data_IF_318437565616
#
_entry.id   IF_318437565616
#
_cell.length_a   1.000
_cell.length_b   1.000
_cell.length_c   1.000
_cell.angle_alpha   90.00
_cell.angle_beta   90.00
_cell.angle_gamma   90.00
#
_symmetry.space_group_name_H-M   'P 1'
#
loop_
_entity.id
_entity.type
_entity.pdbx_description
1 polymer ?
#
# COMPACT_ATOMS: atom_id res chain seq x y z
N UNK A 1 -8.00 -18.11 -1.36
CA UNK A 1 -9.65 -18.50 -1.56
C UNK A 1 -10.13 -19.45 -1.18
N UNK A 2 -9.58 -19.80 -0.15
CA UNK A 2 -10.06 -21.66 0.56
C UNK A 2 -10.98 -20.85 1.47
N UNK A 3 -11.25 -19.71 1.89
CA UNK A 3 -12.48 -19.20 2.43
C UNK A 3 -13.36 -18.11 1.90
N UNK A 4 -13.34 -17.87 0.81
CA UNK A 4 -13.76 -16.60 -0.05
C UNK A 4 -13.86 -17.76 -1.66
N UNK A 5 -15.50 -17.52 -1.70
CA UNK A 5 -15.82 -18.16 -3.10
C UNK A 5 -16.69 -17.00 -3.67
N UNK A 6 -16.73 -15.74 -3.47
CA UNK A 6 -17.24 -14.41 -4.51
C UNK A 6 -16.19 -14.24 -5.60
N UNK A 7 -17.09 -13.82 -6.50
CA UNK A 7 -16.57 -13.84 -8.45
C UNK A 7 -15.84 -12.99 -8.30
N UNK A 8 -14.90 -13.17 -9.30
CA UNK A 8 -14.19 -11.92 -9.60
C UNK A 8 -13.33 -11.07 -8.35
N UNK A 9 -12.77 -11.94 -7.91
CA UNK A 9 -11.72 -11.86 -6.44
C UNK A 9 -12.79 -11.39 -5.69
N UNK A 10 -13.75 -10.55 -5.20
CA UNK A 10 -14.59 -9.89 -4.95
C UNK A 10 -14.15 -10.53 -3.21
N UNK A 11 -14.98 -9.81 -2.20
CA UNK A 11 -14.54 -10.22 -0.79
C UNK A 11 -15.56 -9.84 -0.05
N UNK A 12 -16.94 -9.83 -0.83
CA UNK A 12 -18.34 -9.33 0.00
C UNK A 12 -18.66 -9.99 1.03
N UNK A 13 -18.60 -11.54 1.14
CA UNK A 13 -19.26 -12.76 1.69
C UNK A 13 -18.68 -13.00 2.79
N UNK A 14 -16.81 -12.57 2.96
CA UNK A 14 -15.52 -13.04 3.80
C UNK A 14 -16.17 -11.58 4.77
N UNK A 15 -16.50 -10.26 4.22
CA UNK A 15 -16.22 -9.22 4.88
C UNK A 15 -17.83 -9.09 5.75
N UNK A 16 -18.75 -9.62 5.04
CA UNK A 16 -20.31 -9.22 5.50
C UNK A 16 -20.76 -10.13 6.36
N UNK A 17 -20.49 -11.48 6.23
CA UNK A 17 -20.72 -12.87 6.99
C UNK A 17 -20.22 -12.82 7.87
N UNK A 18 -18.80 -13.55 7.36
CA UNK A 18 -17.85 -14.08 8.47
C UNK A 18 -17.68 -13.48 8.66
N UNK A 19 -16.56 -12.63 8.63
CA UNK A 19 -15.91 -11.84 9.38
C UNK A 19 -16.59 -10.23 10.00
N UNK A 20 -18.18 -10.12 9.30
CA UNK A 20 -18.53 -8.71 10.03
C UNK A 20 -18.42 -8.17 10.76
N UNK A 21 -18.20 -8.94 12.06
CA UNK A 21 -17.71 -8.60 13.80
C UNK A 21 -16.78 -8.00 13.49
N UNK A 22 -15.37 -7.90 12.64
CA UNK A 22 -14.41 -6.80 12.76
C UNK A 22 -14.04 -5.75 11.65
N UNK A 23 -15.37 -5.42 11.44
CA UNK A 23 -15.15 -4.62 10.10
C UNK A 23 -16.00 -3.25 10.34
N UNK A 24 -15.61 -2.19 10.53
CA UNK A 24 -16.39 -0.62 10.33
C UNK A 24 -17.28 -0.52 9.00
N UNK A 25 -18.83 -0.63 8.97
CA UNK A 25 -19.37 -0.77 8.08
C UNK A 25 -20.36 0.65 8.23
N UNK A 26 -20.54 1.31 9.48
CA UNK A 26 -21.50 2.38 9.71
C UNK A 26 -22.06 2.83 11.11
N UNK A 27 -22.46 3.87 11.47
CA UNK A 27 -22.95 4.08 12.83
C UNK A 27 -23.21 2.81 13.73
N UNK A 28 -24.07 1.97 13.07
CA UNK A 28 -25.36 0.96 13.53
C UNK A 28 -23.52 -0.15 14.69
N UNK A 29 -22.78 -0.13 14.00
CA UNK A 29 -21.96 -1.16 14.17
C UNK A 29 -20.94 -0.68 16.00
N UNK A 30 -21.23 0.95 16.55
CA UNK A 30 -21.12 1.62 17.27
C UNK A 30 -19.91 2.74 17.12
N UNK A 31 -18.92 2.72 17.98
CA UNK A 31 -17.84 3.51 17.78
C UNK A 31 -16.55 3.35 17.04
N UNK A 32 -16.75 3.83 15.48
CA UNK A 32 -15.79 4.02 14.90
C UNK A 32 -14.51 3.76 15.18
N UNK A 33 -14.00 3.97 16.44
CA UNK A 33 -12.20 4.25 16.92
C UNK A 33 -12.19 2.39 17.25
N UNK A 34 -13.53 1.66 18.07
CA UNK A 34 -13.03 0.66 18.32
C UNK A 34 -12.86 -0.25 17.19
N UNK A 35 -13.02 -0.01 16.15
CA UNK A 35 -12.34 -0.95 14.86
C UNK A 35 -11.36 -0.74 14.15
N UNK A 36 -10.64 1.14 14.17
CA UNK A 36 -9.64 1.63 13.83
C UNK A 36 -8.14 0.77 14.29
N UNK A 37 -8.02 -0.53 14.35
CA UNK A 37 -6.48 -1.23 14.44
C UNK A 37 -5.62 -0.58 13.30
N UNK A 38 -4.10 -0.87 13.51
CA UNK A 38 -3.16 -0.96 12.71
C UNK A 38 -2.19 -1.84 12.64
N UNK A 39 -1.74 -2.25 11.50
CA UNK A 39 -0.48 -3.18 11.23
C UNK A 39 0.71 -2.82 12.10
N UNK A 40 1.20 -3.57 12.27
CA UNK A 40 2.72 -2.90 13.09
C UNK A 40 3.82 -1.90 11.93
N UNK A 41 3.20 -2.12 10.57
CA UNK A 41 3.97 -0.96 9.87
C UNK A 41 3.43 0.45 9.94
N UNK A 42 2.29 0.40 10.09
CA UNK A 42 1.57 1.87 9.97
C UNK A 42 1.51 2.06 10.83
N UNK A 43 1.43 1.66 12.12
CA UNK A 43 1.67 2.75 13.25
C UNK A 43 3.17 2.82 13.59
N UNK A 44 4.48 1.81 12.77
CA UNK A 44 5.78 2.79 12.46
C UNK A 44 5.31 3.56 11.61
N UNK A 45 5.06 3.99 10.78
CA UNK A 45 4.85 4.95 9.93
C UNK A 45 4.14 6.02 10.27
N UNK A 46 3.47 5.95 11.07
CA UNK A 46 2.41 7.22 11.85
C UNK A 46 3.38 7.55 12.94
N UNK A 47 4.14 6.84 13.53
CA UNK A 47 5.02 7.16 14.85
C UNK A 47 6.58 7.96 14.07
N UNK A 48 6.45 7.88 12.94
CA UNK A 48 7.51 8.35 11.68
C UNK A 48 7.17 9.67 11.39
N UNK A 49 6.04 9.88 11.56
CA UNK A 49 5.74 11.23 11.09
C UNK A 49 5.21 11.26 9.49
N UNK A 50 4.73 10.00 9.12
CA UNK A 50 4.62 9.47 8.15
C UNK A 50 2.86 9.73 7.54
N UNK A 51 2.05 9.92 8.62
CA UNK A 51 0.35 10.47 8.92
C UNK A 51 -0.10 9.52 9.12
N UNK A 52 -1.37 9.64 9.47
CA UNK A 52 -2.12 8.59 9.76
C UNK A 52 -3.18 7.39 8.47
N UNK A 53 -2.18 6.72 8.52
CA UNK A 53 -2.72 5.62 7.30
C UNK A 53 -4.31 4.96 7.65
N UNK A 54 -4.78 4.65 6.58
CA UNK A 54 -6.05 4.11 6.53
C UNK A 54 -6.23 2.54 7.16
N UNK A 55 -6.62 2.15 7.87
CA UNK A 55 -6.81 0.49 8.37
C UNK A 55 -8.06 -0.13 7.53
N UNK A 56 -6.91 -1.39 7.21
CA UNK A 56 -7.80 -2.31 6.55
C UNK A 56 -9.56 -3.32 7.10
N UNK A 57 -10.00 -2.54 8.69
CA UNK A 57 -10.79 -2.75 9.37
C UNK A 57 -11.78 -1.46 8.66
N UNK A 58 -11.50 -0.54 8.11
CA UNK A 58 -12.64 0.67 7.82
C UNK A 58 -13.23 0.47 6.04
N UNK A 59 -14.67 -0.78 6.29
CA UNK A 59 -15.17 -0.90 5.28
C UNK A 59 -16.48 -0.11 4.39
N UNK A 60 -16.18 1.23 4.29
CA UNK A 60 -17.62 2.13 4.52
C UNK A 60 -16.32 3.77 4.12
N UNK A 61 -16.66 4.55 3.37
CA UNK A 61 -16.22 6.15 3.15
C UNK A 61 -15.92 5.62 2.45
N UNK A 62 -14.81 7.22 1.84
CA UNK A 62 -13.69 7.53 1.01
C UNK A 62 -12.89 6.74 1.31
N UNK A 63 -12.50 6.45 2.46
CA UNK A 63 -11.36 6.31 2.86
C UNK A 63 -11.46 4.86 3.09
N UNK A 64 -12.19 3.95 2.56
CA UNK A 64 -12.14 2.54 2.74
C UNK A 64 -11.42 1.81 1.97
N UNK A 65 -10.59 0.64 2.44
CA UNK A 65 -9.32 -0.17 1.82
C UNK A 65 -9.70 -1.55 1.96
N UNK A 66 -10.92 -1.87 3.15
CA UNK A 66 -11.09 -3.68 3.31
C UNK A 66 -11.44 -4.48 2.71
N UNK A 67 -12.21 -4.15 1.19
CA UNK A 67 -12.60 -4.70 0.19
C UNK A 67 -11.47 -4.54 -0.81
N UNK A 68 -10.72 -3.44 -1.05
CA UNK A 68 -9.82 -2.95 -1.81
C UNK A 68 -8.85 -4.79 -1.57
N UNK A 69 -8.14 -4.13 -0.22
CA UNK A 69 -7.41 -5.06 0.75
C UNK A 69 -7.51 -6.57 0.31
N UNK A 70 -8.90 -7.00 0.82
CA UNK A 70 -8.90 -8.32 0.53
C UNK A 70 -9.14 -9.10 -0.92
N UNK A 71 -9.76 -8.29 -1.79
CA UNK A 71 -9.36 -8.77 -3.18
C UNK A 71 -8.27 -8.69 -3.78
N UNK A 72 -7.03 -7.78 -2.81
CA UNK A 72 -6.23 -7.50 -3.51
C UNK A 72 -5.32 -8.78 -3.00
N UNK A 73 -5.32 -9.52 -2.15
CA UNK A 73 -4.85 -10.55 -1.27
C UNK A 73 -4.85 -11.85 -1.97
N UNK A 74 -6.31 -11.71 -2.36
CA UNK A 74 -6.81 -12.82 -3.29
C UNK A 74 -5.89 -13.20 -4.36
N UNK A 75 -6.13 -11.57 -5.12
CA UNK A 75 -5.16 -11.44 -6.62
C UNK A 75 -3.28 -11.94 -5.94
N UNK A 76 -3.13 -11.84 -4.84
CA UNK A 76 -1.52 -11.66 -4.47
C UNK A 76 -1.17 -13.59 -4.56
N UNK A 77 -2.87 -14.02 -4.18
CA UNK A 77 -2.65 -15.84 -3.68
C UNK A 77 -2.43 -16.46 -5.02
N UNK A 78 -3.45 -15.57 -6.05
CA UNK A 78 -3.13 -16.05 -7.24
C UNK A 78 -1.81 -16.33 -7.94
N UNK A 79 -1.03 -14.74 -8.02
CA UNK A 79 0.31 -14.44 -8.29
C UNK A 79 1.13 -15.25 -7.41
N UNK A 80 1.30 -15.19 -6.16
CA UNK A 80 2.41 -15.40 -5.62
C UNK A 80 3.05 -16.97 -6.16
N UNK A 81 2.62 -18.03 -6.70
CA UNK A 81 3.54 -19.10 -6.89
C UNK A 81 4.69 -18.63 -9.09
N UNK A 82 3.96 -17.30 -9.06
CA UNK A 82 4.71 -17.53 -10.52
C UNK A 82 5.97 -16.00 -9.88
N UNK A 83 5.16 -15.27 -8.89
CA UNK A 83 5.94 -13.67 -8.63
C UNK A 83 6.22 -13.66 -7.15
N UNK A 84 7.30 -13.76 -6.76
CA UNK A 84 6.98 -13.70 -5.30
C UNK A 84 6.61 -12.34 -4.74
N UNK A 85 6.01 -12.19 -3.57
CA UNK A 85 5.72 -10.93 -2.68
C UNK A 85 6.31 -11.01 -1.43
N UNK A 86 6.55 -9.79 -1.26
CA UNK A 86 7.44 -9.43 0.04
C UNK A 86 6.65 -8.56 0.53
N UNK A 87 6.67 -9.09 2.01
CA UNK A 87 7.86 -10.08 3.10
C UNK A 87 7.17 -11.18 3.20
N UNK A 88 6.28 -11.55 2.60
CA UNK A 88 5.90 -13.24 2.70
C UNK A 88 7.05 -14.35 2.38
N UNK A 89 7.38 -13.07 0.84
CA UNK A 89 8.69 -14.20 0.53
C UNK A 89 9.89 -13.53 0.28
N UNK A 90 11.29 -14.70 0.28
CA UNK A 90 12.38 -13.52 0.23
C UNK A 90 12.55 -12.59 -1.08
N UNK A 91 13.21 -12.18 -1.05
CA UNK A 91 13.42 -11.09 -2.35
C UNK A 91 14.10 -12.17 -3.06
N UNK A 92 14.16 -12.03 -4.33
CA UNK A 92 14.78 -13.04 -5.58
C UNK A 92 15.85 -12.31 -5.47
N UNK A 93 17.36 -12.45 -5.98
CA UNK A 93 18.79 -11.97 -6.70
C UNK A 93 18.14 -11.24 -8.02
N UNK A 94 17.83 -11.78 -8.61
CA UNK A 94 17.06 -11.32 -9.99
C UNK A 94 15.92 -11.64 -10.22
N UNK A 95 15.03 -10.43 -10.57
CA UNK A 95 13.94 -11.10 -11.12
C UNK A 95 12.91 -10.03 -10.79
N UNK A 96 11.60 -10.41 -11.07
CA UNK A 96 10.31 -9.33 -10.44
C UNK A 96 10.19 -9.58 -9.24
N UNK A 97 9.57 -8.87 -8.28
CA UNK A 97 8.73 -8.78 -7.03
C UNK A 97 7.96 -8.10 -7.02
N UNK A 98 6.95 -8.50 -6.02
CA UNK A 98 5.64 -7.52 -5.58
C UNK A 98 5.61 -7.04 -4.32
N UNK A 99 5.55 -5.75 -4.55
CA UNK A 99 5.56 -4.98 -2.88
C UNK A 99 4.93 -4.11 -2.48
N UNK A 100 4.06 -3.68 -1.20
CA UNK A 100 3.13 -2.79 -0.92
C UNK A 100 4.02 -1.64 -1.23
N UNK A 101 3.25 -0.83 -1.64
CA UNK A 101 3.68 0.67 -1.29
C UNK A 101 2.82 1.46 -1.33
N UNK A 102 3.02 2.86 -0.13
CA UNK A 102 1.97 3.83 -0.05
C UNK A 102 2.88 5.15 -0.75
N UNK A 103 1.96 5.46 -1.77
CA UNK A 103 2.58 6.39 -2.93
C UNK A 103 2.68 7.36 -2.43
N UNK A 104 2.23 8.24 -1.23
CA UNK A 104 2.82 9.27 -0.26
C UNK A 104 3.69 9.15 0.27
N UNK A 105 4.65 7.97 -0.20
CA UNK A 105 5.81 8.20 0.67
C UNK A 105 7.57 8.43 -0.76
N UNK A 106 6.70 8.04 -1.83
CA UNK A 106 7.35 8.42 -3.21
C UNK A 106 7.36 10.12 -3.32
N UNK A 107 5.89 10.23 -2.83
CA UNK A 107 5.42 11.64 -3.53
C UNK A 107 6.40 12.72 -2.26
N UNK A 108 6.63 12.25 -1.19
CA UNK A 108 6.82 12.63 -0.14
C UNK A 108 8.62 12.77 -0.15
N UNK A 109 9.16 11.63 -0.87
CA UNK A 109 10.43 11.45 -1.35
C UNK A 109 11.18 12.30 -2.75
N UNK A 110 9.78 12.88 -3.18
CA UNK A 110 10.02 13.93 -4.26
C UNK A 110 10.00 15.05 -3.93
N UNK A 111 9.83 15.76 -3.00
CA UNK A 111 9.90 16.78 -2.04
C UNK A 111 8.39 17.61 -2.04
N UNK A 112 6.88 16.76 -2.46
CA UNK A 112 5.62 17.04 -2.38
C UNK A 112 5.03 17.15 -0.78
N UNK A 113 4.82 18.46 -0.08
CA UNK A 113 4.64 18.56 1.52
C UNK A 113 3.67 17.29 2.03
N UNK A 114 3.04 17.00 2.87
CA UNK A 114 2.43 16.35 4.06
C UNK A 114 1.13 17.31 3.63
N UNK A 115 0.28 16.00 3.34
CA UNK A 115 -1.00 16.43 2.74
C UNK A 115 -1.38 17.15 1.42
N UNK A 116 -0.22 17.60 0.44
CA UNK A 116 -0.66 17.62 -0.42
C UNK A 116 0.46 16.74 -1.52
N UNK A 117 -0.01 15.64 -1.53
CA UNK A 117 0.85 14.86 -2.57
C UNK A 117 0.37 14.68 -4.03
N UNK A 118 -0.45 14.93 -4.26
CA UNK A 118 -1.02 14.82 -5.56
C UNK A 118 -0.04 15.59 -6.65
N UNK A 119 -0.37 15.20 -7.60
CA UNK A 119 0.64 15.97 -8.83
C UNK A 119 -0.95 16.29 -10.13
N UNK A 120 -1.15 17.14 -10.07
CA UNK A 120 -2.27 17.63 -10.36
C UNK A 120 -2.27 17.94 -12.16
N UNK A 121 -0.72 18.37 -12.17
CA UNK A 121 -0.75 18.70 -13.65
C UNK A 121 0.66 18.38 -13.78
N UNK A 122 0.93 18.90 -15.16
CA UNK A 122 2.03 18.26 -15.67
C UNK A 122 3.39 18.74 -15.41
N UNK A 123 3.64 19.86 -14.63
CA UNK A 123 4.43 20.46 -14.50
C UNK A 123 4.87 19.55 -12.63
N UNK A 124 3.83 19.66 -11.90
CA UNK A 124 4.10 19.01 -10.59
C UNK A 124 4.43 17.45 -10.60
N UNK A 125 4.32 16.77 -12.03
CA UNK A 125 5.02 15.83 -11.64
C UNK A 125 5.97 15.36 -12.18
N UNK A 126 6.32 16.51 -13.31
CA UNK A 126 7.82 16.47 -13.75
C UNK A 126 9.05 17.36 -12.79
N UNK A 127 8.64 18.23 -11.45
CA UNK A 127 8.91 18.64 -10.52
C UNK A 127 9.48 17.34 -9.91
N UNK A 128 8.52 16.62 -9.62
CA UNK A 128 8.19 15.57 -8.85
C UNK A 128 9.32 14.28 -9.73
N UNK A 129 9.23 13.91 -10.66
CA UNK A 129 10.41 13.12 -11.39
C UNK A 129 11.57 13.33 -11.54
N UNK A 130 11.93 15.23 -11.73
CA UNK A 130 13.46 15.22 -11.58
C UNK A 130 13.80 15.46 -10.11
N UNK A 131 13.55 15.82 -9.33
CA UNK A 131 13.67 15.16 -7.98
C UNK A 131 13.96 14.01 -7.75
N UNK A 132 13.18 13.15 -7.93
CA UNK A 132 13.85 11.54 -8.02
C UNK A 132 15.07 11.14 -9.26
N UNK A 133 15.28 11.99 -9.74
CA UNK A 133 16.48 11.93 -10.84
C UNK A 133 15.82 10.49 -11.80
N UNK A 134 14.37 11.40 -12.69
CA UNK A 134 14.43 10.57 -13.51
C UNK A 134 14.06 12.12 -14.44
N UNK A 135 13.84 11.31 -16.10
CA UNK A 135 13.41 11.60 -17.15
C UNK A 135 12.06 12.46 -16.98
N UNK A 136 11.83 13.51 -17.47
CA UNK A 136 10.01 13.85 -17.53
C UNK A 136 9.38 13.40 -18.51
N UNK A 137 8.08 12.50 -17.95
CA UNK A 137 7.18 12.23 -18.74
C UNK A 137 6.60 13.24 -19.71
N UNK A 138 6.33 12.61 -20.72
CA UNK A 138 6.06 12.88 -21.85
C UNK A 138 5.12 12.69 -22.28
N UNK A 139 4.09 13.39 -23.18
CA UNK A 139 2.61 13.21 -23.08
C UNK A 139 1.76 14.06 -22.28
N UNK A 140 0.31 13.61 -22.72
CA UNK A 140 -0.93 14.19 -21.77
C UNK A 140 -0.35 13.91 -20.25
N UNK A 141 -1.29 14.74 -19.60
CA UNK A 141 -1.28 14.47 -17.99
C UNK A 141 -1.97 13.46 -17.88
N UNK A 142 -1.54 12.47 -16.77
CA UNK A 142 -1.93 11.20 -16.49
C UNK A 142 -2.63 11.47 -15.61
N UNK A 143 -4.28 11.12 -15.30
CA UNK A 143 -5.01 10.78 -14.13
C UNK A 143 -4.03 10.89 -12.84
N UNK A 144 -4.99 10.80 -11.18
CA UNK A 144 -3.97 10.78 -10.33
C UNK A 144 -3.36 9.59 -10.05
N UNK A 145 -3.94 8.65 -10.65
CA UNK A 145 -3.58 6.99 -10.31
C UNK A 145 -1.95 6.79 -11.42
N UNK A 146 -2.57 7.20 -12.26
CA UNK A 146 -1.27 7.37 -13.31
C UNK A 146 -0.17 8.17 -12.98
N UNK A 147 -0.29 9.09 -12.48
CA UNK A 147 1.07 10.25 -11.65
C UNK A 147 1.23 9.35 -10.41
N UNK A 148 0.72 9.12 -9.81
CA UNK A 148 0.82 8.30 -8.25
C UNK A 148 1.91 6.84 -8.65
N UNK A 149 1.61 6.06 -9.65
CA UNK A 149 2.20 5.00 -10.35
C UNK A 149 3.73 5.54 -10.65
N UNK A 150 3.53 6.71 -11.74
CA UNK A 150 4.83 6.87 -12.56
C UNK A 150 5.60 7.25 -11.04
N UNK A 151 5.39 8.45 -10.23
CA UNK A 151 6.45 8.91 -9.08
C UNK A 151 6.38 7.18 -8.32
N UNK A 152 5.79 6.76 -7.92
CA UNK A 152 5.99 5.32 -7.15
C UNK A 152 7.24 4.14 -8.13
N UNK A 153 7.31 4.58 -9.25
CA UNK A 153 8.28 3.67 -10.04
C UNK A 153 9.54 4.45 -9.87
N UNK A 154 9.81 6.11 -10.49
CA UNK A 154 11.13 6.49 -10.26
C UNK A 154 11.71 6.78 -8.63
N UNK A 155 10.31 6.53 -7.56
CA UNK A 155 11.04 6.63 -6.47
C UNK A 155 11.81 5.02 -6.47
N UNK A 156 11.10 4.70 -6.84
CA UNK A 156 11.43 2.17 -6.47
C UNK A 156 12.97 2.22 -7.21
N UNK A 157 13.09 2.53 -8.35
CA UNK A 157 14.16 2.59 -8.64
C UNK A 157 15.28 3.54 -7.65
N UNK A 158 15.09 4.62 -7.39
CA UNK A 158 16.11 5.00 -6.30
C UNK A 158 16.47 4.34 -4.97
N UNK A 159 15.47 3.88 -4.53
CA UNK A 159 15.42 3.30 -3.07
C UNK A 159 15.21 1.70 -3.04
N UNK A 160 15.39 0.81 -4.19
CA UNK A 160 15.24 -0.71 -4.05
C UNK A 160 16.70 -1.49 -4.02
N UNK A 161 17.65 -0.78 -4.13
CA UNK A 161 19.03 -0.73 -3.95
C UNK A 161 19.47 -0.41 -2.54
N UNK A 162 19.14 -0.26 -1.55
CA UNK A 162 18.97 0.01 0.35
C UNK A 162 18.47 -1.25 0.41
N UNK A 163 19.76 -2.05 0.86
CA UNK A 163 19.37 -3.25 2.09
C UNK A 163 18.48 -2.99 2.97
N UNK A 164 18.84 -1.92 3.73
CA UNK A 164 17.94 -1.22 5.14
C UNK A 164 16.69 -1.57 4.76
N UNK A 165 15.88 -1.29 3.72
CA UNK A 165 14.32 -0.96 3.11
C UNK A 165 13.91 -2.73 3.23
N UNK A 166 14.95 -3.74 2.75
CA UNK A 166 14.62 -5.29 2.87
C UNK A 166 14.22 -5.64 4.14
N UNK A 167 15.14 -5.20 4.90
CA UNK A 167 14.99 -5.49 6.56
C UNK A 167 14.81 -4.59 7.37
N UNK A 168 13.67 -3.69 7.48
CA UNK A 168 13.57 -3.18 8.94
C UNK A 168 13.34 -3.69 10.17
N UNK A 169 14.20 -2.97 10.96
CA UNK A 169 14.17 -3.46 12.40
C UNK A 169 12.64 -4.12 12.82
N UNK A 170 11.83 -3.32 12.68
CA UNK A 170 10.65 -4.08 13.18
C UNK A 170 9.51 -5.74 12.62
N UNK A 171 9.92 -5.52 11.43
CA UNK A 171 9.94 -6.56 10.54
C UNK A 171 10.45 -7.98 10.93
N UNK A 172 9.82 -8.36 12.37
CA UNK A 172 10.36 -9.89 12.49
C UNK A 172 9.65 -10.98 11.51
N UNK A 173 9.84 -12.15 11.74
CA UNK A 173 9.26 -13.37 10.61
C UNK A 173 8.02 -13.40 11.20
N UNK A 174 7.49 -13.56 12.33
CA UNK A 174 6.06 -13.31 12.98
C UNK A 174 5.42 -12.17 11.73
N UNK A 175 5.67 -11.03 11.71
CA UNK A 175 5.03 -9.71 11.62
C UNK A 175 5.00 -10.43 9.72
N UNK A 176 5.64 -10.28 9.04
CA UNK A 176 6.22 -10.28 7.53
C UNK A 176 5.33 -11.94 7.40
N UNK A 177 4.70 -12.60 7.77
CA UNK A 177 4.32 -13.82 7.74
C UNK A 177 2.21 -13.95 8.09
N UNK A 178 2.29 -12.59 9.27
CA UNK A 178 0.78 -12.17 9.33
C UNK A 178 0.45 -10.86 8.94
N UNK A 179 0.92 -10.04 8.65
CA UNK A 179 0.34 -8.82 8.57
C UNK A 179 1.36 -8.39 7.60
N UNK A 180 2.38 -8.58 6.85
CA UNK A 180 2.97 -8.08 5.74
C UNK A 180 3.64 -6.67 6.32
N UNK A 181 4.61 -5.92 5.37
CA UNK A 181 4.59 -4.49 5.52
C UNK A 181 4.68 -3.85 4.06
N UNK A 182 4.99 -2.26 4.46
CA UNK A 182 4.83 -1.51 3.83
C UNK A 182 6.36 -1.42 3.42
N UNK A 183 6.60 -1.78 1.96
CA UNK A 183 7.74 -1.04 1.68
C UNK A 183 8.32 -0.02 1.72
N UNK A 184 9.51 0.57 2.06
CA UNK A 184 9.96 2.17 2.40
C UNK A 184 9.20 2.70 3.95
N UNK A 185 8.71 1.94 4.61
CA UNK A 185 8.36 2.31 6.05
C UNK A 185 9.55 1.33 6.77
N UNK A 186 10.86 2.51 7.61
CA UNK A 186 11.51 2.04 8.35
C UNK A 186 11.40 2.75 9.93
#
# INVERSE_FOLDING_TARGET
>A
DSICDDPDLGAASLLERTHRRHFYFGKADGVKADFMHNRVCEAHYNAGGGGKPSTVYDAIGAAQVAKASFAGMRLLHHLRPHVPVWPFDVAPPLGSLIVEIYTSIAARAAGRPKGRTKMRDLGALNDALFALGSAPHQGLPPDDHGADAIVAAAWLRTVAPRPSLWTPPPLDPHIAATEGWTFGVI
#
